data_IF_574574686925
#
_entry.id   IF_574574686925
#
_cell.length_a   1.000
_cell.length_b   1.000
_cell.length_c   1.000
_cell.angle_alpha   90.00
_cell.angle_beta   90.00
_cell.angle_gamma   90.00
#
_symmetry.space_group_name_H-M   'P 1'
#
loop_
_entity.id
_entity.type
_entity.pdbx_description
1 polymer ?
#
# COMPACT_ATOMS: atom_id res chain seq x y z
N UNK A 1 2.39 -19.65 -8.80
CA UNK A 1 1.33 -18.86 -9.30
C UNK A 1 1.68 -17.53 -9.75
N UNK A 2 0.94 -16.99 -11.18
CA UNK A 2 1.61 -16.05 -12.41
C UNK A 2 0.61 -15.29 -12.18
N UNK A 3 1.44 -13.95 -11.83
CA UNK A 3 0.50 -12.43 -11.82
C UNK A 3 0.07 -12.36 -13.34
N UNK A 4 -1.51 -11.80 -13.42
CA UNK A 4 -2.03 -11.68 -14.79
C UNK A 4 -1.66 -10.75 -15.46
N UNK A 5 -1.38 -11.50 -16.91
CA UNK A 5 -1.11 -10.53 -18.16
C UNK A 5 -1.98 -9.44 -18.43
N UNK A 6 -1.05 -8.24 -18.38
CA UNK A 6 -2.41 -7.19 -18.68
C UNK A 6 -2.62 -7.11 -19.80
N UNK A 7 -2.25 -7.72 -20.85
CA UNK A 7 -3.13 -7.55 -22.29
C UNK A 7 -4.29 -8.78 -22.18
N UNK A 8 -4.53 -9.61 -21.41
CA UNK A 8 -5.14 -10.55 -21.23
C UNK A 8 -6.18 -10.64 -19.77
N UNK A 9 -6.24 -9.56 -19.08
CA UNK A 9 -6.79 -9.37 -17.77
C UNK A 9 -8.13 -9.29 -18.39
N UNK A 10 -8.80 -10.04 -17.73
CA UNK A 10 -10.76 -10.25 -17.93
C UNK A 10 -11.43 -9.13 -17.38
N UNK A 11 -10.85 -8.72 -15.96
CA UNK A 11 -11.44 -7.71 -15.25
C UNK A 11 -10.81 -6.49 -14.73
N UNK A 12 -11.18 -5.44 -14.76
CA UNK A 12 -10.12 -4.01 -13.95
C UNK A 12 -10.92 -3.35 -12.75
N UNK A 13 -11.03 -4.11 -11.68
CA UNK A 13 -11.97 -2.84 -10.86
C UNK A 13 -11.40 -2.33 -9.83
N UNK A 14 -12.27 -0.79 -9.91
CA UNK A 14 -11.22 0.08 -9.63
C UNK A 14 -12.13 -0.06 -8.10
N UNK A 15 -11.19 0.49 -6.78
CA UNK A 15 -11.44 0.19 -5.84
C UNK A 15 -10.66 1.40 -4.88
N UNK A 16 -11.31 1.55 -3.49
CA UNK A 16 -10.34 2.27 -2.18
C UNK A 16 -10.59 1.76 -1.49
N UNK A 17 -9.66 1.83 0.31
CA UNK A 17 -9.77 1.16 1.11
C UNK A 17 -9.71 2.74 1.90
N UNK A 18 -10.40 2.60 3.12
CA UNK A 18 -9.64 4.29 4.48
C UNK A 18 -9.26 3.27 5.46
N UNK A 19 -8.49 3.71 6.21
CA UNK A 19 -7.78 3.40 6.95
C UNK A 19 -7.45 4.64 8.39
N UNK A 20 -8.62 4.15 9.59
CA UNK A 20 -8.57 5.00 10.55
C UNK A 20 -7.29 4.37 11.61
N UNK A 21 -5.89 5.18 11.98
CA UNK A 21 -4.52 4.22 12.65
C UNK A 21 -4.95 4.35 14.32
N UNK A 22 -5.98 3.36 14.73
CA UNK A 22 -6.18 3.24 15.91
C UNK A 22 -5.20 3.44 17.13
N UNK A 23 -3.85 2.72 16.67
CA UNK A 23 -3.07 2.44 17.48
C UNK A 23 -1.62 2.65 17.07
N UNK A 24 -0.40 2.41 17.82
CA UNK A 24 0.51 2.52 17.06
C UNK A 24 1.64 1.30 16.68
N UNK A 25 0.30 -0.04 16.81
CA UNK A 25 1.28 -0.92 15.66
C UNK A 25 0.98 -0.92 14.41
N UNK A 26 1.84 -1.91 13.57
CA UNK A 26 2.26 -1.86 12.25
C UNK A 26 0.41 -2.79 11.62
N UNK A 27 -0.08 -2.02 10.84
CA UNK A 27 -1.48 -2.58 10.08
C UNK A 27 -1.11 -2.96 8.78
N UNK A 28 -1.75 -3.87 9.01
CA UNK A 28 -2.00 -4.58 7.39
C UNK A 28 -2.95 -3.87 6.63
N UNK A 29 -3.00 -3.53 5.20
CA UNK A 29 -3.40 -2.41 4.56
C UNK A 29 -4.43 -3.66 3.58
N UNK A 30 -3.25 -4.15 2.53
CA UNK A 30 -3.71 -4.55 1.13
C UNK A 30 -3.01 -6.04 1.43
N UNK A 31 -3.87 -7.03 1.23
CA UNK A 31 -2.88 -8.28 1.25
C UNK A 31 -3.43 -8.89 -0.82
N UNK A 32 -2.54 -8.98 -1.35
CA UNK A 32 -2.61 -8.91 -2.82
C UNK A 32 -3.34 -11.09 -3.04
N UNK A 33 -3.84 -11.29 -3.11
CA UNK A 33 -4.31 -12.28 -3.18
C UNK A 33 -4.23 -13.20 -4.40
N UNK A 34 -3.85 -14.39 -4.34
CA UNK A 34 -3.26 -15.31 -5.37
C UNK A 34 -3.82 -14.50 -7.04
N UNK A 35 -3.51 -15.12 -7.89
CA UNK A 35 -3.83 -14.71 -9.18
C UNK A 35 -4.39 -13.49 -9.61
N UNK A 36 -3.76 -12.20 -8.93
CA UNK A 36 -4.42 -11.26 -8.98
C UNK A 36 -3.01 -9.93 -9.30
N UNK A 37 -3.37 -8.42 -9.58
CA UNK A 37 -2.63 -7.59 -9.62
C UNK A 37 -3.33 -6.72 -8.66
N UNK A 38 -2.45 -5.94 -8.14
CA UNK A 38 -2.96 -4.88 -7.60
C UNK A 38 -1.96 -3.50 -7.98
N UNK A 39 -3.17 -2.14 -8.36
CA UNK A 39 -2.12 -1.05 -9.00
C UNK A 39 -2.42 -0.13 -8.41
N UNK A 40 -1.66 0.30 -7.19
CA UNK A 40 -1.41 1.25 -6.68
C UNK A 40 -1.60 2.22 -7.16
N UNK A 41 -2.73 3.43 -7.44
CA UNK A 41 -2.94 5.01 -8.01
C UNK A 41 -2.15 5.73 -6.72
N UNK A 42 -2.75 5.83 -5.49
CA UNK A 42 -2.70 6.90 -4.78
C UNK A 42 -2.69 6.63 -3.46
N UNK A 43 -1.89 6.87 -2.85
CA UNK A 43 -1.58 6.68 -1.26
C UNK A 43 -1.29 8.09 -0.28
N UNK A 44 -2.57 8.29 0.36
CA UNK A 44 -2.92 9.97 1.08
C UNK A 44 -2.83 9.75 2.75
N UNK A 45 -2.05 10.57 3.13
CA UNK A 45 -2.21 10.26 5.01
C UNK A 45 -2.97 11.75 5.65
N UNK A 46 -3.71 11.52 6.11
CA UNK A 46 -4.09 12.88 6.65
C UNK A 46 -4.02 12.75 8.62
N UNK A 47 -3.31 13.83 9.02
CA UNK A 47 -3.67 14.14 10.13
C UNK A 47 -4.87 14.63 10.85
N UNK A 48 -5.45 14.40 11.21
CA UNK A 48 -6.54 14.65 11.95
C UNK A 48 -6.45 15.19 13.33
N UNK A 49 -4.94 15.36 14.11
CA UNK A 49 -4.63 16.11 15.23
C UNK A 49 -4.78 17.19 15.23
N UNK A 50 -5.44 18.51 15.74
CA UNK A 50 -5.35 19.81 15.43
C UNK A 50 -3.79 20.27 16.46
N UNK A 51 -3.22 19.10 17.08
CA UNK A 51 -1.99 19.71 18.15
C UNK A 51 -0.72 19.16 17.31
N UNK A 52 -0.81 17.91 17.25
CA UNK A 52 0.51 17.50 17.07
C UNK A 52 0.40 17.11 15.95
N UNK A 53 1.72 16.46 15.66
CA UNK A 53 2.33 16.17 14.34
C UNK A 53 2.27 14.76 14.74
N UNK A 54 2.52 13.59 13.77
CA UNK A 54 2.57 12.28 13.89
C UNK A 54 3.60 11.98 12.38
N UNK A 55 4.68 10.52 13.11
CA UNK A 55 4.99 10.12 11.96
C UNK A 55 4.62 9.12 11.25
N UNK A 56 4.72 8.45 9.68
CA UNK A 56 3.75 7.84 9.36
C UNK A 56 4.94 6.93 8.48
N UNK A 57 4.73 5.37 8.31
CA UNK A 57 5.70 4.71 7.84
C UNK A 57 4.56 3.90 6.63
N UNK A 58 5.29 3.73 5.66
CA UNK A 58 4.38 2.52 4.43
C UNK A 58 5.39 2.13 4.14
N UNK A 59 5.19 0.79 4.17
CA UNK A 59 6.31 -0.21 3.25
C UNK A 59 5.51 -1.80 2.73
N UNK A 60 6.35 -2.43 1.99
CA UNK A 60 5.93 -3.54 1.32
C UNK A 60 6.88 -4.82 2.10
N UNK A 61 5.62 -5.85 2.16
CA UNK A 61 6.52 -6.95 2.73
C UNK A 61 6.31 -8.36 1.77
N UNK A 62 6.52 -9.28 1.85
CA UNK A 62 6.02 -10.30 0.93
C UNK A 62 7.09 -10.61 0.43
N UNK A 63 7.44 -9.22 -0.87
CA UNK A 63 7.76 -9.20 -2.34
C UNK A 63 8.15 -10.33 -2.16
N UNK A 64 8.14 -10.56 -3.53
CA UNK A 64 8.74 -11.72 -4.72
C UNK A 64 7.71 -13.12 -4.83
N UNK A 65 6.85 -12.85 -4.41
CA UNK A 65 6.01 -14.14 -4.51
C UNK A 65 5.52 -14.50 -5.35
N UNK A 66 4.96 -13.52 -6.31
CA UNK A 66 4.44 -13.04 -8.04
C UNK A 66 5.51 -13.95 -8.90
N UNK A 67 4.87 -14.47 -10.26
CA UNK A 67 5.90 -15.07 -10.91
C UNK A 67 5.17 -13.89 -12.33
N UNK A 68 6.75 -13.73 -12.74
CA UNK A 68 6.41 -12.61 -13.99
C UNK A 68 7.45 -13.05 -14.80
N UNK A 69 8.34 -14.17 -14.59
CA UNK A 69 9.28 -14.91 -15.91
C UNK A 69 10.44 -14.14 -15.26
N UNK A 70 10.84 -13.33 -14.60
CA UNK A 70 11.82 -12.25 -14.83
C UNK A 70 12.51 -12.51 -12.89
N UNK A 71 13.57 -12.68 -13.25
CA UNK A 71 14.37 -12.71 -11.88
C UNK A 71 14.88 -12.04 -11.33
N UNK A 72 14.48 -11.35 -9.50
CA UNK A 72 14.76 -10.42 -9.32
C UNK A 72 15.61 -11.08 -8.17
N UNK A 73 16.63 -10.14 -8.30
CA UNK A 73 17.64 -10.55 -6.51
C UNK A 73 17.32 -9.90 -5.69
N UNK A 74 17.02 -10.68 -4.88
CA UNK A 74 16.69 -9.57 -3.17
C UNK A 74 15.44 -9.15 -2.72
N UNK A 75 14.29 -9.46 -4.09
CA UNK A 75 12.98 -9.43 -4.09
C UNK A 75 12.03 -9.83 -3.01
N UNK A 76 12.45 -10.57 -1.97
CA UNK A 76 12.00 -11.34 -1.28
C UNK A 76 11.40 -10.29 0.10
N UNK A 77 12.44 -9.19 0.34
CA UNK A 77 12.71 -8.52 1.06
C UNK A 77 10.97 -7.61 1.91
N UNK A 78 11.85 -6.72 2.89
CA UNK A 78 10.84 -5.75 3.06
C UNK A 78 10.95 -4.25 2.67
N UNK A 79 10.21 -3.68 2.08
CA UNK A 79 10.82 -2.77 1.40
C UNK A 79 9.83 -1.70 1.26
N UNK A 80 10.31 -0.30 2.43
CA UNK A 80 9.69 0.92 3.05
C UNK A 80 9.79 1.87 1.39
N UNK A 81 7.97 2.03 1.25
CA UNK A 81 8.11 2.80 0.34
C UNK A 81 8.01 4.61 0.83
N UNK A 82 7.73 4.87 2.27
CA UNK A 82 7.90 5.65 3.25
C UNK A 82 8.11 5.25 4.84
N UNK A 83 9.46 6.23 5.53
CA UNK A 83 9.73 5.63 6.36
C UNK A 83 9.86 6.67 7.42
N UNK A 84 9.19 7.07 8.51
CA UNK A 84 9.21 7.83 9.31
C UNK A 84 8.52 9.55 8.94
N UNK A 85 7.47 9.12 7.64
CA UNK A 85 7.96 10.78 7.46
C UNK A 85 7.15 11.57 8.42
N UNK A 86 7.19 12.69 8.73
CA UNK A 86 6.34 13.56 9.06
C UNK A 86 5.70 14.19 8.59
N UNK A 87 4.09 14.42 9.50
CA UNK A 87 2.57 14.81 9.02
C UNK A 87 2.49 16.03 10.46
N UNK A 88 2.84 16.76 10.01
CA UNK A 88 1.64 17.73 10.58
C UNK A 88 0.45 18.00 11.22
N UNK A 89 0.70 18.18 12.45
CA UNK A 89 -1.36 18.83 12.50
C UNK A 89 -2.24 19.59 11.58
N UNK A 90 -3.36 18.67 11.17
CA UNK A 90 -4.54 19.22 10.52
C UNK A 90 -3.84 19.62 9.17
N UNK A 91 -2.70 18.80 8.81
CA UNK A 91 -2.28 18.47 7.05
C UNK A 91 -2.74 17.58 6.70
N UNK A 92 -2.62 17.01 5.44
CA UNK A 92 -2.22 16.12 4.46
C UNK A 92 -1.45 15.62 3.33
N UNK A 93 -0.88 14.86 2.74
CA UNK A 93 -0.09 14.70 2.04
C UNK A 93 0.24 13.48 1.38
N UNK A 94 0.49 13.60 0.21
CA UNK A 94 0.54 12.54 -0.97
C UNK A 94 1.40 11.54 -1.10
N UNK A 95 1.49 10.38 -0.14
CA UNK A 95 2.79 9.40 -0.08
C UNK A 95 3.10 8.44 -1.22
N UNK A 96 1.98 8.02 -2.12
CA UNK A 96 2.26 7.37 -3.13
C UNK A 96 1.39 8.49 -4.51
N UNK A 97 2.16 9.23 -5.28
CA UNK A 97 1.52 9.82 -6.34
C UNK A 97 1.87 9.25 -7.85
N UNK A 98 2.18 8.35 -7.93
CA UNK A 98 2.68 7.59 -9.19
C UNK A 98 2.54 6.24 -9.24
N UNK A 99 1.46 5.48 -10.02
CA UNK A 99 1.21 4.20 -9.91
C UNK A 99 2.46 3.28 -9.83
N UNK A 100 2.01 2.27 -8.89
CA UNK A 100 2.83 1.39 -8.67
C UNK A 100 2.01 -0.16 -8.77
N UNK A 101 2.74 -1.17 -8.81
CA UNK A 101 2.37 -2.78 -9.04
C UNK A 101 2.45 -3.05 -7.42
N UNK A 102 1.33 -4.11 -7.10
CA UNK A 102 1.92 -5.01 -6.26
C UNK A 102 1.31 -6.48 -6.64
N UNK A 103 2.03 -7.34 -6.91
CA UNK A 103 2.50 -9.18 -7.51
C UNK A 103 1.58 -9.48 -5.97
N UNK A 104 0.63 -10.51 -6.46
CA UNK A 104 0.47 -11.71 -5.62
C UNK A 104 1.31 -11.75 -4.82
N UNK A 105 0.84 -12.27 -3.55
CA UNK A 105 1.35 -12.40 -2.04
C UNK A 105 2.27 -10.90 -1.83
N UNK A 106 2.34 -9.88 -1.98
CA UNK A 106 2.53 -8.78 -1.83
C UNK A 106 1.47 -8.21 -0.52
N UNK A 107 2.59 -7.60 0.50
CA UNK A 107 1.43 -6.67 1.66
C UNK A 107 1.45 -5.92 1.78
N UNK A 108 0.81 -4.11 1.52
CA UNK A 108 0.90 -3.12 1.55
C UNK A 108 0.77 -3.15 3.51
N UNK A 109 1.92 -2.58 4.09
CA UNK A 109 1.62 -2.31 5.37
C UNK A 109 1.71 -0.60 6.01
N UNK A 110 1.43 -0.40 6.82
CA UNK A 110 1.97 1.19 7.51
C UNK A 110 1.66 1.28 9.26
N UNK A 111 1.64 2.06 9.57
CA UNK A 111 1.72 2.81 10.74
C UNK A 111 2.03 3.83 10.88
N UNK A 112 1.70 4.48 11.79
CA UNK A 112 1.94 5.98 12.64
C UNK A 112 2.30 6.07 14.27
N UNK A 113 3.08 6.96 14.58
CA UNK A 113 3.48 7.36 15.39
C UNK A 113 2.74 7.87 16.67
N UNK A 114 1.67 8.07 16.23
CA UNK A 114 0.62 8.45 17.26
C UNK A 114 -1.14 7.63 17.38
N UNK A 115 -1.41 7.31 18.16
CA UNK A 115 -2.71 6.40 18.08
C UNK A 115 -3.73 7.38 17.81
N UNK A 116 -4.49 6.92 16.89
CA UNK A 116 -5.80 7.97 16.54
C UNK A 116 -5.85 9.20 15.43
N UNK A 117 -4.12 9.68 15.27
CA UNK A 117 -3.90 10.99 14.37
C UNK A 117 -4.04 10.83 13.19
N UNK A 118 -3.79 9.78 12.71
CA UNK A 118 -3.30 9.63 11.17
C UNK A 118 -4.48 8.52 10.71
N UNK A 119 -5.57 9.16 9.49
CA UNK A 119 -6.31 8.38 8.61
C UNK A 119 -5.47 8.18 7.48
N UNK A 120 -5.76 7.30 6.91
CA UNK A 120 -4.68 6.93 5.41
C UNK A 120 -5.96 6.64 4.28
N UNK A 121 -5.62 7.02 3.00
CA UNK A 121 -6.94 6.65 1.91
C UNK A 121 -6.11 5.99 0.48
N UNK A 122 -6.09 5.09 0.65
CA UNK A 122 -5.75 4.25 -0.75
C UNK A 122 -6.99 4.12 -1.93
N UNK A 123 -6.34 4.46 -2.99
CA UNK A 123 -6.84 4.43 -4.39
C UNK A 123 -6.62 3.28 -5.45
N UNK A 124 -7.15 2.34 -5.65
CA UNK A 124 -6.58 1.15 -5.83
C UNK A 124 -7.15 0.46 -7.41
N UNK A 125 -6.74 -0.13 -7.96
CA UNK A 125 -7.48 -1.13 -8.56
C UNK A 125 -6.77 -2.52 -8.92
N UNK A 126 -8.14 -3.41 -9.20
CA UNK A 126 -7.58 -4.75 -8.98
C UNK A 126 -7.57 -5.37 -10.58
N UNK A 127 -6.50 -6.27 -10.68
CA UNK A 127 -6.68 -6.64 -12.43
C UNK A 127 -6.74 -8.43 -11.72
N UNK A 128 -7.40 -8.50 -12.38
CA UNK A 128 -7.88 -10.54 -12.47
C UNK A 128 -7.99 -10.47 -13.88
N UNK A 129 -7.20 -12.08 -14.25
CA UNK A 129 -7.58 -12.61 -15.61
C UNK A 129 -8.25 -13.88 -15.38
N UNK A 130 -8.87 -14.43 -14.84
CA UNK A 130 -9.60 -15.54 -13.97
C UNK A 130 -11.02 -15.22 -15.15
#
# INVERSE_FOLDING_TARGET
MANPNLINVSSVLGANAGFNLTNTATATLITVAADKLVKINRVTVANVDGTNSATFDLFVDGMGSGSTGVSTTGADATVYLAKTIAVPADTSMVVVDTPIYLMEGDILKGGASAASDLDLFVSFEILDDA
#
